data_IF_700690609125
#
_entry.id   IF_700690609125
#
_cell.length_a   1.000
_cell.length_b   1.000
_cell.length_c   1.000
_cell.angle_alpha   90.00
_cell.angle_beta   90.00
_cell.angle_gamma   90.00
#
_symmetry.space_group_name_H-M   'P 1'
#
loop_
_entity.id
_entity.type
_entity.pdbx_description
1 polymer ?
#
# COMPACT_ATOMS: atom_id res chain seq x y z
N UNK A 1 -2.65 0.37 9.71
CA UNK A 1 -2.34 1.64 9.99
C UNK A 1 -1.57 1.74 11.41
N UNK A 2 -0.27 2.52 11.81
CA UNK A 2 0.43 2.67 12.98
C UNK A 2 -1.00 2.89 14.03
N UNK A 3 -1.01 1.90 14.94
CA UNK A 3 -2.39 2.26 15.94
C UNK A 3 -3.42 1.22 15.67
N UNK A 4 -3.25 0.46 14.75
CA UNK A 4 -4.33 -0.76 14.73
C UNK A 4 -5.59 -0.32 14.33
N UNK A 5 -5.61 0.57 13.46
CA UNK A 5 -6.56 1.23 12.41
C UNK A 5 -6.80 0.23 11.44
N UNK A 6 -7.60 0.15 10.69
CA UNK A 6 -8.20 -0.65 9.37
C UNK A 6 -8.75 0.43 8.49
N UNK A 7 -8.49 0.29 7.28
CA UNK A 7 -9.26 1.26 5.90
C UNK A 7 -9.66 0.08 5.34
N UNK A 8 -10.46 -0.12 4.46
CA UNK A 8 -10.90 -0.67 3.16
C UNK A 8 -10.94 0.06 2.27
N UNK A 9 -10.53 -0.16 1.04
CA UNK A 9 -10.97 0.53 0.01
C UNK A 9 -10.79 -0.36 -1.60
N UNK A 10 -11.45 -0.02 -2.39
CA UNK A 10 -11.39 -1.14 -3.84
C UNK A 10 -10.78 -0.22 -4.77
N UNK A 11 -9.78 -0.88 -5.08
CA UNK A 11 -8.91 -0.97 -6.28
C UNK A 11 -9.14 -1.90 -7.53
N UNK A 12 -9.05 -1.50 -8.90
CA UNK A 12 -8.87 -2.31 -10.10
C UNK A 12 -7.54 -3.32 -9.76
N UNK A 13 -7.30 -4.24 -10.53
CA UNK A 13 -6.35 -4.66 -10.79
C UNK A 13 -5.38 -4.53 -11.33
N UNK A 14 -6.06 -3.30 -12.33
CA UNK A 14 -4.91 -2.70 -13.33
C UNK A 14 -4.47 -1.18 -12.69
N UNK A 15 -5.13 -1.12 -11.22
CA UNK A 15 -4.42 0.21 -11.13
C UNK A 15 -3.17 0.13 -10.66
N UNK A 16 -2.51 0.80 -10.46
CA UNK A 16 -0.95 1.46 -10.23
C UNK A 16 -1.14 1.42 -8.38
N UNK A 17 0.19 0.79 -7.74
CA UNK A 17 0.42 0.68 -6.25
C UNK A 17 0.28 2.39 -6.18
N UNK A 18 0.85 3.42 -6.87
CA UNK A 18 0.74 4.23 -6.60
C UNK A 18 -0.52 4.99 -6.53
N UNK A 19 -1.55 4.69 -7.35
CA UNK A 19 -2.72 4.86 -6.77
C UNK A 19 -3.08 4.97 -5.28
N UNK A 20 -2.94 3.74 -4.70
CA UNK A 20 -3.40 3.47 -3.28
C UNK A 20 -2.02 4.34 -2.42
N UNK A 21 -1.09 4.68 -2.57
CA UNK A 21 -0.50 6.04 -2.00
C UNK A 21 -1.54 7.44 -2.17
N UNK A 22 -1.87 7.69 -3.23
CA UNK A 22 -2.27 8.90 -3.74
C UNK A 22 -4.07 8.25 -3.03
N UNK A 23 -4.44 7.45 -2.75
CA UNK A 23 -5.73 7.15 -1.68
C UNK A 23 -5.56 7.76 -0.03
N UNK A 24 -4.36 7.68 0.42
CA UNK A 24 -3.62 7.45 1.24
C UNK A 24 -3.47 9.06 1.53
N UNK A 25 -3.12 9.84 0.89
CA UNK A 25 -2.71 11.23 0.58
C UNK A 25 -4.09 12.01 0.99
N UNK A 26 -5.25 11.63 -0.12
CA UNK A 26 -6.46 12.22 0.10
C UNK A 26 -7.24 12.42 1.71
N UNK A 27 -6.53 10.65 2.12
CA UNK A 27 -7.43 11.00 3.52
C UNK A 27 -6.49 11.34 4.37
N UNK A 28 -5.38 12.35 4.31
CA UNK A 28 -4.53 13.00 5.16
C UNK A 28 -3.74 12.14 5.65
N UNK A 29 -3.55 11.24 5.33
CA UNK A 29 -2.32 9.93 5.90
C UNK A 29 -1.25 9.97 5.11
N UNK A 30 -0.77 11.13 3.81
CA UNK A 30 0.60 11.15 3.08
C UNK A 30 1.16 11.00 3.83
N UNK A 31 1.79 11.16 5.14
CA UNK A 31 2.51 10.91 6.19
C UNK A 31 3.22 9.04 6.10
N UNK A 32 2.09 8.35 5.70
CA UNK A 32 2.59 6.57 5.40
C UNK A 32 2.83 6.47 4.00
N UNK A 33 2.32 7.50 3.13
CA UNK A 33 2.69 7.78 1.70
C UNK A 33 4.11 8.19 1.15
N UNK A 34 4.75 8.37 2.35
CA UNK A 34 6.27 8.88 2.34
C UNK A 34 7.39 7.49 2.10
N UNK A 35 8.79 8.16 1.63
CA UNK A 35 9.46 7.11 2.09
C UNK A 35 10.30 6.64 2.99
N UNK A 36 9.42 7.26 4.36
CA UNK A 36 9.76 6.28 5.88
C UNK A 36 9.05 5.46 5.67
N UNK A 37 7.63 5.07 4.87
CA UNK A 37 6.84 3.79 5.12
C UNK A 37 6.82 2.88 4.31
N UNK A 38 6.83 2.03 4.24
CA UNK A 38 6.24 0.75 3.28
C UNK A 38 4.80 0.03 3.71
N UNK A 39 4.24 -0.26 2.42
CA UNK A 39 3.36 -1.55 2.82
C UNK A 39 3.93 -3.05 3.02
N UNK A 40 2.94 -3.53 3.35
CA UNK A 40 3.53 -4.90 3.43
C UNK A 40 2.44 -5.62 3.84
N UNK A 41 2.80 -6.82 2.79
CA UNK A 41 1.56 -8.32 3.20
C UNK A 41 2.04 -9.30 4.33
N UNK A 42 1.11 -9.54 4.96
CA UNK A 42 1.52 -10.22 6.17
C UNK A 42 2.52 -11.84 5.85
N UNK A 43 1.26 -12.35 4.35
CA UNK A 43 2.00 -13.34 3.96
C UNK A 43 1.57 -13.61 2.60
N UNK A 44 2.93 -13.47 1.59
CA UNK A 44 4.68 -14.08 1.89
C UNK A 44 5.08 -12.88 2.47
N UNK A 45 5.14 -12.00 3.17
CA UNK A 45 5.48 -11.23 3.59
C UNK A 45 6.59 -10.40 2.67
N UNK A 46 5.24 -9.68 1.46
CA UNK A 46 6.40 -8.97 0.72
C UNK A 46 6.23 -7.33 0.69
N UNK A 47 7.34 -6.60 0.61
CA UNK A 47 7.65 -5.07 0.92
C UNK A 47 7.13 -4.54 -0.23
N UNK A 48 6.59 -3.51 -0.63
CA UNK A 48 6.23 -2.58 -1.18
C UNK A 48 6.56 -1.44 -1.37
N UNK A 49 7.56 0.06 -1.78
CA UNK A 49 7.89 1.25 -1.59
C UNK A 49 6.94 2.18 -2.83
N UNK A 50 7.39 3.33 -2.17
CA UNK A 50 6.94 4.17 -3.69
C UNK A 50 7.48 3.80 -4.90
N UNK A 51 8.61 3.34 -4.80
CA UNK A 51 9.74 2.85 -6.17
C UNK A 51 8.93 1.62 -6.99
N UNK A 52 8.09 1.09 -6.76
CA UNK A 52 7.03 0.03 -7.01
C UNK A 52 5.90 0.80 -7.75
N UNK A 53 6.07 2.31 -7.48
CA UNK A 53 4.44 2.81 -7.70
C UNK A 53 3.92 2.51 -9.27
N UNK A 54 4.71 2.45 -10.04
CA UNK A 54 4.36 2.12 -11.11
C UNK A 54 4.11 0.41 -11.84
N UNK A 55 3.76 -0.20 -10.91
CA UNK A 55 3.86 -1.59 -10.91
C UNK A 55 2.14 -1.48 -10.49
N UNK A 56 1.38 -2.81 -11.31
CA UNK A 56 -0.08 -2.85 -10.98
C UNK A 56 0.46 -3.97 -10.04
N UNK A 57 -1.30 -3.20 -9.13
CA UNK A 57 -1.75 -4.52 -8.38
C UNK A 57 -1.60 -5.80 -8.66
N UNK A 58 -1.90 -6.17 -9.88
CA UNK A 58 -1.86 -7.82 -10.16
C UNK A 58 -0.82 -7.99 -10.66
N UNK A 59 0.16 -7.50 -10.84
CA UNK A 59 1.58 -7.81 -10.86
C UNK A 59 2.55 -7.60 -9.66
N UNK A 60 1.88 -7.19 -8.75
CA UNK A 60 2.57 -7.09 -6.84
C UNK A 60 1.88 -8.28 -6.30
N UNK A 61 0.88 -9.22 -6.89
CA UNK A 61 -0.17 -10.35 -6.25
C UNK A 61 -1.08 -9.80 -5.68
N UNK A 62 -1.45 -8.39 -5.86
CA UNK A 62 -2.71 -7.72 -4.69
C UNK A 62 -3.94 -7.42 -5.40
N UNK A 63 -3.84 -8.11 -7.07
CA UNK A 63 -4.91 -7.74 -7.19
C UNK A 63 -6.67 -8.82 -7.08
N UNK A 64 -5.88 -9.85 -6.63
CA UNK A 64 -7.44 -10.70 -5.99
C UNK A 64 -7.51 -10.38 -4.21
N UNK A 65 -7.08 -8.42 -3.98
CA UNK A 65 -7.29 -8.57 -2.64
C UNK A 65 -6.20 -8.82 -1.41
N UNK A 66 -6.56 -8.18 -0.67
CA UNK A 66 -5.59 -9.06 0.54
C UNK A 66 -5.42 -7.61 1.84
N UNK A 67 -4.98 -7.91 3.10
CA UNK A 67 -4.42 -6.86 3.87
C UNK A 67 -3.01 -6.35 3.62
N UNK A 68 -3.01 -4.84 3.53
CA UNK A 68 -1.94 -3.97 3.61
C UNK A 68 -1.87 -3.56 5.12
N UNK A 69 -0.19 -3.51 5.43
CA UNK A 69 -0.02 -3.29 6.69
C UNK A 69 1.17 -2.18 6.26
N UNK A 70 0.89 -1.31 7.07
CA UNK A 70 2.01 0.19 6.89
C UNK A 70 3.00 -0.41 8.51
N UNK A 71 4.27 0.16 7.50
CA UNK A 71 5.45 -0.21 8.61
C UNK A 71 6.28 0.50 8.45
N UNK A 72 6.90 1.62 8.83
CA UNK A 72 7.97 2.53 8.99
C UNK A 72 9.05 1.43 9.17
N UNK A 73 9.63 2.65 7.94
CA UNK A 73 11.33 1.71 7.47
C UNK A 73 12.16 2.03 8.68
N UNK A 74 12.96 1.00 8.73
CA UNK A 74 14.21 1.53 9.82
C UNK A 74 15.24 1.89 9.56
#
# INVERSE_FOLDING_TARGET
MPGGGCLRCIFVKSDNLQDVYGYLWQLGLGEYASESYRLETQFPGRCYSIEDGWLTLDELGLGNGGDLYLEKKK
#
